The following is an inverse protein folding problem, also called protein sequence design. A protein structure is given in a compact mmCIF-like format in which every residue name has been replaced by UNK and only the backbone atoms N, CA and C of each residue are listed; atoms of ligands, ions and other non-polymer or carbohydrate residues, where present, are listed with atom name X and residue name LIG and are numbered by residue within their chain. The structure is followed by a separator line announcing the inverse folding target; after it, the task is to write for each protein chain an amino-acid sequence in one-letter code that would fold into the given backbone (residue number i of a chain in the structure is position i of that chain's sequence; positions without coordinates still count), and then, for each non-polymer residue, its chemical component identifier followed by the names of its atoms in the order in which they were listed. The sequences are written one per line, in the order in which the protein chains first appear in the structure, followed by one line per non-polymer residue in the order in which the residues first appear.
data_IF_268475146495
#
_entry.id   IF_268475146495
#
_cell.length_a   1.000
_cell.length_b   1.000
_cell.length_c   1.000
_cell.angle_alpha   90.00
_cell.angle_beta   90.00
_cell.angle_gamma   90.00
#
_symmetry.space_group_name_H-M   'P 1'
#
loop_
_entity.id
_entity.type
_entity.pdbx_description
1 polymer ?
#
# COMPACT_ATOMS: atom_id res chain seq x y z
N UNK A 1 22.36 22.34 27.44
CA UNK A 1 22.10 20.83 26.96
C UNK A 1 22.97 20.05 27.66
N UNK A 2 22.21 19.64 28.81
CA UNK A 2 23.00 18.00 28.80
C UNK A 2 22.69 16.57 28.03
N UNK A 3 23.32 15.30 28.20
CA UNK A 3 22.69 14.32 27.48
C UNK A 3 21.59 13.68 28.16
N UNK A 4 21.42 14.49 29.11
CA UNK A 4 19.97 13.55 29.60
C UNK A 4 18.40 14.62 28.98
N UNK A 5 18.73 15.57 28.32
CA UNK A 5 17.63 16.16 27.69
C UNK A 5 17.22 15.46 26.70
N UNK A 6 18.43 15.46 26.02
CA UNK A 6 18.11 14.46 24.78
C UNK A 6 17.57 12.93 24.78
N UNK A 7 17.62 12.49 25.84
CA UNK A 7 16.97 10.87 26.26
C UNK A 7 15.52 10.84 26.87
N UNK A 8 15.33 11.93 27.52
CA UNK A 8 14.19 12.01 27.91
C UNK A 8 13.31 13.12 27.20
N UNK A 9 13.40 13.95 26.38
CA UNK A 9 12.90 13.88 25.28
C UNK A 9 12.20 13.21 24.21
N UNK A 10 13.16 12.32 23.48
CA UNK A 10 12.60 11.19 23.31
C UNK A 10 11.95 10.17 23.02
N UNK A 11 12.14 9.87 24.60
CA UNK A 11 10.78 8.88 25.33
C UNK A 11 9.55 9.30 25.28
N UNK A 12 9.57 10.60 25.74
CA UNK A 12 8.07 11.25 25.65
C UNK A 12 7.56 11.61 24.24
N UNK A 13 8.42 11.38 23.35
CA UNK A 13 7.90 11.41 21.87
C UNK A 13 7.64 10.19 21.10
N UNK A 14 8.17 9.29 22.24
CA UNK A 14 7.97 7.55 21.56
C UNK A 14 6.63 7.01 22.19
N UNK A 15 6.72 7.60 23.54
CA UNK A 15 4.87 7.12 23.96
C UNK A 15 3.82 7.82 23.51
N UNK A 16 4.40 9.73 23.45
CA UNK A 16 3.11 10.27 22.54
C UNK A 16 2.95 9.69 21.15
N UNK A 17 4.01 9.02 20.50
CA UNK A 17 3.41 8.73 19.15
C UNK A 17 3.01 7.40 19.10
N UNK A 18 3.10 6.53 20.20
CA UNK A 18 2.59 4.83 21.16
C UNK A 18 1.58 5.41 21.14
N UNK A 19 1.00 6.71 21.84
CA UNK A 19 -0.73 6.72 22.25
C UNK A 19 -1.32 7.06 21.11
N UNK A 20 -0.66 7.99 19.77
CA UNK A 20 -1.26 8.49 18.86
C UNK A 20 -1.46 7.40 17.75
N UNK A 21 -0.79 6.22 17.80
CA UNK A 21 -1.26 4.94 17.10
C UNK A 21 -2.04 3.83 17.69
N UNK A 22 -2.60 4.15 19.20
CA UNK A 22 -3.19 3.41 19.86
C UNK A 22 -4.58 3.91 19.44
N UNK A 23 -5.35 2.71 18.29
CA UNK A 23 -6.86 2.73 18.08
C UNK A 23 -6.83 3.19 16.31
N UNK A 24 -5.35 3.21 15.73
CA UNK A 24 -5.48 3.51 14.23
C UNK A 24 -5.33 2.23 13.50
N UNK A 25 -6.43 1.65 12.78
CA UNK A 25 -6.83 0.38 12.47
C UNK A 25 -5.30 0.40 11.64
N UNK A 26 -5.13 -1.43 11.57
CA UNK A 26 -3.60 -1.45 11.01
C UNK A 26 -3.94 -1.76 9.65
N UNK A 27 -2.95 -1.11 8.97
CA UNK A 27 -3.29 -0.57 7.30
C UNK A 27 -2.02 -1.49 6.37
N UNK A 28 -2.23 -2.55 5.90
CA UNK A 28 -1.25 -3.61 5.06
C UNK A 28 -1.60 -3.38 3.68
N UNK A 29 -0.63 -3.48 2.63
CA UNK A 29 -0.61 -3.73 1.36
C UNK A 29 0.36 -4.95 1.05
N UNK A 30 0.31 -5.94 0.75
CA UNK A 30 1.75 -6.94 -0.11
C UNK A 30 0.76 -7.24 -1.47
N UNK A 31 1.79 -6.97 -2.67
CA UNK A 31 1.85 -7.88 -3.56
C UNK A 31 2.75 -9.11 -3.89
N UNK A 32 2.30 -9.89 -4.53
CA UNK A 32 2.73 -11.23 -4.99
C UNK A 32 2.57 -11.28 -6.52
N UNK A 33 3.45 -11.63 -7.09
CA UNK A 33 3.67 -11.76 -8.38
C UNK A 33 3.42 -12.95 -8.74
N UNK A 34 2.63 -14.11 -8.92
CA UNK A 34 2.23 -15.16 -9.20
C UNK A 34 3.07 -15.71 -10.78
N UNK A 35 2.91 -14.70 -11.57
CA UNK A 35 3.40 -14.92 -13.17
C UNK A 35 3.24 -13.27 -13.67
N UNK A 36 4.64 -13.39 -15.08
CA UNK A 36 4.77 -12.19 -15.42
C UNK A 36 5.29 -12.46 -16.83
N UNK A 37 4.62 -12.01 -18.00
CA UNK A 37 4.99 -12.44 -18.90
C UNK A 37 4.95 -10.79 -19.95
N UNK A 38 5.55 -10.85 -21.23
CA UNK A 38 5.59 -9.76 -21.84
C UNK A 38 4.30 -8.69 -21.92
N UNK A 39 3.31 -8.97 -21.72
CA UNK A 39 2.14 -8.28 -21.97
C UNK A 39 1.04 -8.27 -20.71
N UNK A 40 1.51 -9.25 -19.50
CA UNK A 40 0.57 -9.64 -18.64
C UNK A 40 1.05 -9.85 -17.44
N UNK A 41 0.68 -9.23 -15.84
CA UNK A 41 1.63 -9.95 -15.07
C UNK A 41 -0.22 -10.11 -14.69
N UNK A 42 0.01 -11.25 -13.42
CA UNK A 42 -0.96 -12.40 -12.47
C UNK A 42 -0.39 -11.68 -11.29
N UNK A 43 -1.29 -11.36 -10.52
CA UNK A 43 -0.78 -10.64 -8.80
C UNK A 43 -1.56 -11.58 -8.04
N UNK A 44 -1.32 -11.80 -6.27
CA UNK A 44 -2.28 -11.68 -5.33
C UNK A 44 -1.94 -10.55 -4.65
N UNK A 45 -3.27 -9.86 -4.70
CA UNK A 45 -2.88 -8.54 -3.65
C UNK A 45 -3.23 -9.27 -1.71
N UNK A 46 -2.50 -9.08 -0.92
CA UNK A 46 -3.41 -9.04 0.07
C UNK A 46 -3.69 -7.53 1.05
N UNK A 47 -4.49 -7.82 1.38
CA UNK A 47 -4.66 -6.20 2.23
C UNK A 47 -5.39 -6.11 3.55
N UNK A 48 -5.33 -5.39 4.80
CA UNK A 48 -5.87 -5.21 5.47
C UNK A 48 -5.92 -3.55 5.88
N UNK A 49 -7.26 -3.37 6.16
CA UNK A 49 -7.76 -1.86 6.08
C UNK A 49 -7.34 -1.07 5.27
N UNK A 50 -7.98 -1.77 4.04
CA UNK A 50 -7.66 -1.14 2.73
C UNK A 50 -9.41 -1.79 2.02
N UNK A 51 -9.67 -0.61 2.35
CA UNK A 51 -11.19 -0.95 1.40
C UNK A 51 -11.56 -1.03 -0.02
N UNK A 52 -10.62 -0.27 -1.06
CA UNK A 52 -10.31 0.20 -2.13
C UNK A 52 -8.90 0.07 -2.97
N UNK A 53 -8.79 -0.48 -3.90
CA UNK A 53 -7.49 -0.95 -4.56
C UNK A 53 -7.64 -0.33 -6.17
N UNK A 54 -6.75 0.87 -6.61
CA UNK A 54 -6.52 1.16 -7.78
C UNK A 54 -5.17 0.11 -8.31
N UNK A 55 -5.06 0.03 -9.63
CA UNK A 55 -3.98 -0.71 -10.06
C UNK A 55 -3.81 0.33 -11.14
N UNK A 56 -2.76 0.97 -11.53
CA UNK A 56 -2.32 2.09 -12.46
C UNK A 56 -1.26 1.40 -12.68
N UNK A 57 -1.10 1.27 -14.15
CA UNK A 57 -0.19 1.00 -15.73
C UNK A 57 0.26 2.41 -16.14
N UNK A 58 1.47 2.72 -15.66
CA UNK A 58 1.80 3.91 -15.92
C UNK A 58 1.19 5.07 -15.26
N UNK A 59 1.12 5.87 -15.61
CA UNK A 59 -0.11 6.80 -15.39
C UNK A 59 -1.68 6.78 -15.50
N UNK A 60 -1.87 5.63 -15.92
CA UNK A 60 -3.32 5.12 -15.87
C UNK A 60 -3.75 4.57 -15.51
N UNK A 61 -5.03 4.34 -14.68
CA UNK A 61 -5.89 3.55 -13.89
C UNK A 61 -6.51 2.92 -15.11
N UNK A 62 -6.23 1.33 -14.51
CA UNK A 62 -6.19 -0.02 -15.27
C UNK A 62 -7.70 -0.90 -14.44
N UNK A 63 -7.69 -0.44 -13.42
CA UNK A 63 -8.44 -1.55 -12.52
C UNK A 63 -8.77 -0.91 -11.01
N UNK A 64 -9.69 -1.09 -11.07
CA UNK A 64 -9.77 -0.52 -9.36
C UNK A 64 -10.52 -1.72 -8.68
N UNK A 65 -10.97 -2.52 -8.01
CA UNK A 65 -11.12 -3.55 -7.15
C UNK A 65 -11.83 -3.38 -5.36
N UNK A 66 -13.16 -3.28 -5.11
CA UNK A 66 -13.23 -3.09 -3.81
C UNK A 66 -12.58 -4.38 -3.22
N UNK A 67 -12.01 -4.48 -2.14
CA UNK A 67 -11.51 -5.19 -1.53
C UNK A 67 -11.66 -6.10 -0.03
N UNK A 68 -12.68 -4.78 0.72
CA UNK A 68 -13.13 -4.97 1.88
C UNK A 68 -11.82 -5.32 2.47
N UNK A 69 -10.60 -5.22 2.99
CA UNK A 69 -9.99 -6.12 3.59
C UNK A 69 -9.62 -8.18 2.95
N UNK A 70 -8.57 -7.88 2.59
CA UNK A 70 -8.80 -9.79 2.04
C UNK A 70 -7.71 -10.08 1.16
N UNK A 71 -7.81 -10.65 0.20
CA UNK A 71 -6.72 -11.43 -0.58
C UNK A 71 -7.78 -11.35 -1.96
N UNK A 72 -7.09 -10.47 -3.04
CA UNK A 72 -7.70 -10.44 -4.57
C UNK A 72 -6.54 -10.84 -5.91
N UNK A 73 -7.20 -12.01 -6.57
CA UNK A 73 -6.17 -12.37 -7.90
C UNK A 73 -6.26 -12.01 -8.72
N UNK A 74 -5.56 -10.97 -9.17
CA UNK A 74 -5.82 -10.13 -10.46
C UNK A 74 -5.07 -10.45 -11.67
N UNK A 75 -5.07 -9.81 -13.21
CA UNK A 75 -4.58 -10.01 -14.25
C UNK A 75 -4.51 -8.67 -14.69
N UNK A 76 -3.40 -8.23 -14.53
CA UNK A 76 -3.08 -6.57 -15.16
C UNK A 76 -2.13 -7.07 -16.65
N UNK A 77 -3.04 -5.78 -17.27
CA UNK A 77 -2.21 -5.78 -19.00
C UNK A 77 -1.57 -5.15 -19.05
N UNK A 78 -0.61 -5.40 -19.20
CA UNK A 78 1.22 -4.40 -19.19
C UNK A 78 1.11 -3.99 -21.16
N UNK A 79 1.18 -2.46 -21.48
CA UNK A 79 1.44 -2.27 -22.71
C UNK A 79 2.76 -3.11 -23.32
N UNK A 80 3.21 -2.94 -24.79
CA UNK A 80 4.02 -3.40 -25.14
C UNK A 80 5.53 -2.51 -25.01
N UNK A 81 5.58 -1.34 -24.05
CA UNK A 81 6.21 -0.82 -24.07
C UNK A 81 6.94 -1.19 -22.77
N UNK A 82 8.54 -1.58 -22.89
CA UNK A 82 9.88 -2.10 -22.20
C UNK A 82 9.59 -1.25 -20.70
N UNK A 83 9.62 -1.75 -19.57
CA UNK A 83 10.05 -1.08 -18.93
C UNK A 83 8.74 -0.09 -17.91
N UNK A 84 7.24 -0.29 -18.31
CA UNK A 84 6.29 -0.19 -17.85
C UNK A 84 6.00 -0.44 -16.20
N UNK A 85 6.25 0.90 -15.42
CA UNK A 85 5.53 0.84 -14.05
C UNK A 85 3.96 0.39 -13.93
N UNK A 86 4.13 -0.39 -12.64
CA UNK A 86 2.89 -1.08 -12.13
C UNK A 86 2.76 -0.23 -10.99
N UNK A 87 1.92 0.50 -10.22
CA UNK A 87 1.50 0.93 -8.83
C UNK A 87 -0.13 0.12 -8.29
N UNK A 88 0.18 0.00 -7.07
CA UNK A 88 -1.38 -0.31 -6.61
C UNK A 88 -1.18 0.91 -5.39
N UNK A 89 -2.50 1.49 -5.11
CA UNK A 89 -3.45 1.79 -4.36
C UNK A 89 -4.00 1.91 -3.49
N UNK A 90 -4.33 1.56 -2.59
CA UNK A 90 -5.12 0.97 -1.36
C UNK A 90 -5.63 2.55 -0.87
N UNK A 91 -7.09 2.59 -0.77
CA UNK A 91 -7.30 3.33 -0.57
C UNK A 91 -8.94 3.37 0.31
N UNK A 92 -8.76 4.01 1.78
CA UNK A 92 -9.55 3.77 2.70
C UNK A 92 -11.16 4.13 2.24
N UNK A 93 -12.19 3.58 3.08
CA UNK A 93 -13.71 4.53 2.69
C UNK A 93 -13.68 5.90 2.54
N UNK A 94 -12.96 6.94 3.13
CA UNK A 94 -12.73 7.96 3.38
C UNK A 94 -11.91 8.64 2.27
N UNK A 95 -11.89 8.09 1.66
CA UNK A 95 -10.80 8.40 0.18
C UNK A 95 -9.72 8.61 0.38
N UNK A 96 -9.29 8.37 1.55
CA UNK A 96 -7.51 8.27 1.98
C UNK A 96 -6.69 7.23 0.84
N UNK A 97 -5.69 7.91 0.71
CA UNK A 97 -4.50 6.85 0.21
C UNK A 97 -3.63 6.35 1.84
N UNK A 98 -4.17 5.53 1.99
CA UNK A 98 -3.59 4.31 2.73
C UNK A 98 -2.32 3.76 2.81
N UNK A 99 -2.34 2.73 1.55
CA UNK A 99 -1.35 2.27 1.06
C UNK A 99 -0.77 2.17 0.02
N UNK A 100 0.77 2.27 -0.29
CA UNK A 100 1.28 2.15 -1.94
C UNK A 100 1.88 1.31 -1.82
N UNK A 101 2.27 0.57 -3.14
CA UNK A 101 2.61 -0.58 -3.69
C UNK A 101 3.89 -0.27 -5.15
N UNK A 102 4.79 -0.32 -5.81
CA UNK A 102 5.08 -0.32 -7.15
C UNK A 102 6.30 -1.02 -7.41
N UNK A 103 6.48 -1.32 -8.93
CA UNK A 103 7.08 -1.99 -9.53
C UNK A 103 7.53 -1.76 -10.82
#
# INVERSE_FOLDING_TARGET
MTRDDLLHGNVDLLEEAGEMLRGEPARWLAIEVKKRTRRRLRVMAKTTGVDWLDVLVGERSQRSVDIASGVADMVIHLPAAEHTRVEFRGDSKDDELVACYRM
#
